data_IF_683004514135
#
_entry.id   IF_683004514135
#
_cell.length_a   1.000
_cell.length_b   1.000
_cell.length_c   1.000
_cell.angle_alpha   90.00
_cell.angle_beta   90.00
_cell.angle_gamma   90.00
#
_symmetry.space_group_name_H-M   'P 1'
#
loop_
_entity.id
_entity.type
_entity.pdbx_description
1 polymer ?
#
# COMPACT_ATOMS: atom_id res chain seq x y z
N UNK A 1 10.92 -33.05 55.27
CA UNK A 1 10.27 -31.77 54.71
C UNK A 1 10.95 -31.14 53.81
N UNK A 2 11.02 -30.54 52.52
CA UNK A 2 11.23 -30.03 51.72
C UNK A 2 10.33 -29.31 51.25
N UNK A 3 10.74 -27.91 51.15
CA UNK A 3 9.77 -26.26 51.01
C UNK A 3 10.17 -25.67 49.35
N UNK A 4 9.19 -26.47 48.49
CA UNK A 4 9.46 -25.91 47.06
C UNK A 4 9.21 -24.39 46.85
N UNK A 5 10.68 -23.35 46.23
CA UNK A 5 10.22 -22.39 45.99
C UNK A 5 9.48 -22.01 45.02
N UNK A 6 7.98 -21.22 45.27
CA UNK A 6 6.94 -20.82 44.14
C UNK A 6 7.92 -19.70 43.25
N UNK A 7 8.29 -20.67 41.76
CA UNK A 7 8.39 -19.84 40.91
C UNK A 7 7.78 -18.80 40.29
N UNK A 8 7.64 -17.39 40.61
CA UNK A 8 7.19 -16.45 39.72
C UNK A 8 6.99 -16.32 38.22
N UNK A 9 6.34 -16.83 37.59
CA UNK A 9 6.25 -16.84 35.99
C UNK A 9 6.06 -14.97 35.64
N UNK A 10 6.45 -14.43 35.54
CA UNK A 10 6.36 -13.21 34.62
C UNK A 10 6.11 -13.40 33.60
N UNK A 11 4.77 -13.42 33.19
CA UNK A 11 4.43 -13.49 31.30
C UNK A 11 4.80 -12.28 30.93
N UNK A 12 5.51 -11.61 30.38
CA UNK A 12 5.92 -10.18 29.66
C UNK A 12 4.99 -11.19 28.53
N UNK A 13 3.62 -10.04 28.57
CA UNK A 13 2.82 -9.40 27.62
C UNK A 13 3.69 -8.79 26.26
N UNK A 14 4.22 -9.11 25.78
CA UNK A 14 4.80 -8.90 24.58
C UNK A 14 3.40 -8.46 23.38
N UNK A 15 3.55 -6.75 23.16
CA UNK A 15 2.70 -6.55 22.82
C UNK A 15 2.44 -6.71 21.35
N UNK A 16 1.46 -7.26 21.03
CA UNK A 16 0.98 -7.76 19.48
C UNK A 16 1.03 -6.45 18.71
N UNK A 17 2.27 -6.42 18.48
CA UNK A 17 2.31 -5.34 17.10
C UNK A 17 1.05 -5.93 16.16
N UNK A 18 0.41 -5.38 15.83
CA UNK A 18 -0.60 -5.16 14.81
C UNK A 18 -0.05 -4.69 13.69
N UNK A 19 0.57 -6.01 13.02
CA UNK A 19 1.22 -5.44 11.85
C UNK A 19 0.42 -4.66 10.75
N UNK A 20 0.77 -3.77 10.19
CA UNK A 20 0.27 -2.64 9.28
C UNK A 20 0.14 -3.82 8.14
N UNK A 21 -1.63 -3.87 7.62
CA UNK A 21 -1.40 -4.94 6.68
C UNK A 21 -1.92 -3.84 5.58
N UNK A 22 -1.22 -4.53 4.28
CA UNK A 22 -1.61 -3.60 3.23
C UNK A 22 -3.31 -4.08 2.82
N UNK A 23 -3.83 -3.11 2.46
CA UNK A 23 -5.27 -3.10 2.03
C UNK A 23 -5.06 -3.11 0.89
N UNK A 24 -5.87 -3.59 0.20
CA UNK A 24 -6.08 -3.75 -1.47
C UNK A 24 -7.54 -3.38 -1.74
N UNK A 25 -7.62 -2.40 -2.44
CA UNK A 25 -9.41 -2.30 -2.94
C UNK A 25 -9.38 -1.96 -4.14
N UNK A 26 -10.49 -2.07 -5.00
CA UNK A 26 -10.47 -1.67 -6.24
C UNK A 26 -11.10 0.08 -6.37
N UNK A 27 -10.53 0.59 -7.02
CA UNK A 27 -10.91 2.13 -7.66
C UNK A 27 -12.02 2.72 -7.15
N UNK A 28 -13.26 1.60 -8.02
CA UNK A 28 -14.63 1.79 -7.68
C UNK A 28 -15.22 1.64 -5.93
N UNK A 29 -14.67 1.23 -5.09
CA UNK A 29 -14.52 0.91 -4.04
C UNK A 29 -13.92 2.29 -2.77
N UNK A 30 -12.99 3.09 -3.07
CA UNK A 30 -12.41 3.82 -2.99
C UNK A 30 -13.05 5.11 -2.73
N UNK A 31 -13.80 5.46 -1.40
CA UNK A 31 -14.78 6.88 -1.31
C UNK A 31 -14.04 7.85 -0.68
N UNK A 32 -14.32 8.93 -0.49
CA UNK A 32 -13.72 10.31 0.07
C UNK A 32 -12.67 9.89 1.53
N UNK A 33 -13.78 9.71 1.99
CA UNK A 33 -12.81 9.05 3.41
C UNK A 33 -11.26 8.03 3.36
N UNK A 34 -11.62 7.02 1.98
CA UNK A 34 -10.54 6.32 2.02
C UNK A 34 -9.30 6.88 1.50
N UNK A 35 -9.82 8.10 0.29
CA UNK A 35 -8.61 8.59 -0.47
C UNK A 35 -8.20 9.67 0.31
N UNK A 36 -9.00 10.31 1.07
CA UNK A 36 -8.45 11.14 2.20
C UNK A 36 -7.92 10.56 3.00
N UNK A 37 -7.15 8.99 3.52
CA UNK A 37 -6.64 8.14 4.61
C UNK A 37 -5.42 8.43 3.81
N UNK A 38 -5.45 8.00 2.56
CA UNK A 38 -4.16 7.38 1.58
C UNK A 38 -3.50 8.76 1.32
N UNK A 39 -4.09 9.40 1.25
CA UNK A 39 -3.37 11.07 1.07
C UNK A 39 -2.99 11.59 2.69
N UNK A 40 -3.33 11.44 3.27
CA UNK A 40 -2.49 11.54 4.67
C UNK A 40 -1.61 11.02 4.92
N UNK A 41 -1.62 9.54 4.61
CA UNK A 41 -0.41 8.84 4.93
C UNK A 41 1.07 8.90 3.48
N UNK A 42 1.01 9.62 2.93
CA UNK A 42 1.90 9.38 2.12
C UNK A 42 2.36 10.70 1.88
N UNK A 43 2.87 10.99 1.11
CA UNK A 43 4.22 12.50 0.48
C UNK A 43 3.45 12.76 -0.53
N UNK A 44 3.27 14.30 -0.18
CA UNK A 44 2.94 14.94 -1.57
C UNK A 44 3.14 14.67 -2.84
N UNK A 45 4.44 13.87 -3.01
CA UNK A 45 4.83 13.59 -4.25
C UNK A 45 4.52 12.41 -4.80
N UNK A 46 4.27 11.55 -3.72
CA UNK A 46 3.52 9.99 -3.70
C UNK A 46 1.91 10.74 -4.30
N UNK A 47 1.28 11.63 -3.61
CA UNK A 47 0.10 12.08 -4.00
C UNK A 47 -0.42 12.29 -5.08
N UNK A 48 0.61 13.22 -6.05
CA UNK A 48 0.60 13.88 -7.15
C UNK A 48 1.30 12.49 -8.25
N UNK A 49 1.87 11.45 -8.49
CA UNK A 49 2.02 10.41 -8.81
C UNK A 49 0.92 9.73 -8.95
N UNK A 50 0.11 9.80 -7.65
CA UNK A 50 -1.13 8.57 -7.61
C UNK A 50 -2.17 9.32 -8.40
N UNK A 51 -2.31 10.75 -8.97
CA UNK A 51 -3.41 11.58 -9.74
C UNK A 51 -2.85 11.18 -10.81
N UNK A 52 -1.72 10.81 -11.12
CA UNK A 52 -0.89 10.85 -12.71
C UNK A 52 -1.34 9.78 -13.62
N UNK A 53 -1.02 8.38 -12.60
CA UNK A 53 -1.36 7.76 -13.21
C UNK A 53 -2.79 6.98 -13.58
N UNK A 54 -3.46 7.55 -12.27
CA UNK A 54 -5.16 7.49 -12.38
C UNK A 54 -5.84 8.13 -14.06
N UNK A 55 -4.89 9.50 -14.39
CA UNK A 55 -5.48 10.08 -15.17
C UNK A 55 -4.88 9.22 -16.02
N UNK A 56 -3.89 8.95 -16.51
CA UNK A 56 -3.06 8.07 -17.39
C UNK A 56 -4.62 6.74 -17.75
N UNK A 57 -4.98 6.08 -16.68
CA UNK A 57 -5.94 4.99 -16.42
C UNK A 57 -7.01 5.74 -17.40
N UNK A 58 -7.23 6.76 -16.75
CA UNK A 58 -9.02 7.70 -17.43
C UNK A 58 -8.76 7.56 -18.99
N UNK A 59 -7.82 7.91 -19.58
CA UNK A 59 -7.18 8.72 -20.93
C UNK A 59 -7.33 6.97 -21.55
N UNK A 60 -6.78 6.21 -20.80
CA UNK A 60 -6.44 4.93 -21.70
C UNK A 60 -8.43 3.95 -21.65
N UNK A 61 -9.17 4.88 -20.89
CA UNK A 61 -10.65 4.09 -21.11
C UNK A 61 -10.28 3.04 -20.03
N UNK A 62 -9.89 2.71 -18.83
CA UNK A 62 -9.55 1.67 -17.97
C UNK A 62 -10.68 2.01 -17.06
N UNK A 63 -11.77 0.85 -16.69
CA UNK A 63 -12.66 1.28 -15.70
C UNK A 63 -12.20 1.01 -14.48
N UNK A 64 -12.83 2.01 -13.74
CA UNK A 64 -12.24 1.90 -12.05
C UNK A 64 -12.80 0.68 -11.43
N UNK A 65 -13.76 -0.22 -11.85
CA UNK A 65 -13.91 -1.62 -11.34
C UNK A 65 -12.47 -2.30 -11.62
N UNK A 66 -11.76 -1.58 -12.58
CA UNK A 66 -11.10 -3.09 -12.62
C UNK A 66 -9.38 -2.27 -12.22
N UNK A 67 -9.61 -1.21 -11.54
CA UNK A 67 -8.48 -0.69 -11.11
C UNK A 67 -7.98 -1.15 -9.83
N UNK A 68 -7.00 -1.75 -9.02
CA UNK A 68 -6.77 -2.25 -7.64
C UNK A 68 -5.66 -1.21 -7.04
N UNK A 69 -5.90 -0.49 -6.15
CA UNK A 69 -5.44 0.66 -4.90
C UNK A 69 -4.93 0.31 -3.87
N UNK A 70 -3.70 -0.43 -3.21
CA UNK A 70 -2.80 -0.85 -2.25
C UNK A 70 -2.28 0.37 -1.44
N UNK A 71 -2.41 0.11 -0.36
CA UNK A 71 -2.03 1.22 0.48
C UNK A 71 -1.97 0.69 2.11
N UNK A 72 -0.94 1.24 2.90
CA UNK A 72 -0.54 0.97 4.35
C UNK A 72 -0.11 -0.60 4.12
N UNK A 73 1.15 -1.22 2.85
CA UNK A 73 1.98 -1.83 2.52
C UNK A 73 3.18 -1.66 3.81
N UNK A 74 3.58 -2.41 4.66
CA UNK A 74 4.53 -2.12 5.56
C UNK A 74 5.96 -2.04 4.11
N UNK A 75 5.86 -2.94 2.93
CA UNK A 75 7.13 -3.37 2.65
C UNK A 75 7.13 -2.02 1.09
N UNK A 76 5.61 -1.40 1.32
CA UNK A 76 6.00 -0.12 -0.16
C UNK A 76 6.11 1.35 0.70
N UNK A 77 6.61 1.80 0.41
CA UNK A 77 6.53 3.39 1.24
C UNK A 77 5.43 4.20 0.48
N UNK A 78 4.61 3.85 -0.21
CA UNK A 78 3.80 4.73 -1.43
C UNK A 78 2.13 4.11 -1.26
N UNK A 79 1.99 4.39 -2.30
CA UNK A 79 0.45 3.54 -3.25
C UNK A 79 0.93 2.48 -4.31
N UNK A 80 0.73 1.59 -3.99
CA UNK A 80 0.52 0.26 -5.34
C UNK A 80 -0.66 0.45 -5.87
N UNK A 81 -0.72 0.35 -7.62
CA UNK A 81 -2.08 0.84 -8.24
C UNK A 81 -1.70 -0.92 -9.64
N UNK A 82 -2.77 -1.65 -9.69
CA UNK A 82 -2.52 -2.68 -10.65
C UNK A 82 -3.66 -2.52 -11.21
N UNK A 83 -4.41 -2.93 -12.78
CA UNK A 83 -4.97 -3.31 -13.57
C UNK A 83 -5.38 -4.73 -13.48
N UNK A 84 -6.44 -4.93 -12.93
CA UNK A 84 -7.08 -6.59 -13.30
C UNK A 84 -7.41 -6.93 -14.34
N UNK A 85 -6.59 -8.51 -14.77
CA UNK A 85 -6.61 -9.37 -15.38
C UNK A 85 -5.26 -8.80 -16.62
N UNK A 86 -4.60 -8.07 -16.21
CA UNK A 86 -3.07 -7.38 -16.77
C UNK A 86 -2.18 -7.90 -15.79
N UNK A 87 -0.58 -8.12 -16.09
CA UNK A 87 0.43 -8.04 -15.48
C UNK A 87 0.93 -6.35 -15.51
N UNK A 88 0.03 -5.22 -15.61
CA UNK A 88 0.73 -3.82 -15.30
C UNK A 88 -0.02 -3.61 -14.02
N UNK A 89 1.18 -3.60 -13.49
CA UNK A 89 1.35 -3.18 -11.83
C UNK A 89 3.02 -1.79 -11.61
N UNK A 90 2.35 -0.89 -10.88
CA UNK A 90 2.54 0.45 -10.66
C UNK A 90 2.82 0.40 -8.79
N UNK A 91 4.01 1.14 -8.89
CA UNK A 91 4.05 2.05 -7.16
C UNK A 91 4.46 3.37 -7.21
N UNK A 92 3.61 4.53 -6.61
CA UNK A 92 4.08 5.56 -6.56
C UNK A 92 4.86 5.98 -5.41
N UNK A 93 6.19 5.53 -5.08
CA UNK A 93 7.19 5.61 -4.44
C UNK A 93 8.49 6.48 -4.60
N UNK A 94 8.59 6.99 -2.99
CA UNK A 94 9.84 8.40 -2.98
C UNK A 94 9.68 9.30 -4.18
N UNK A 95 8.70 9.82 -4.24
CA UNK A 95 7.88 10.79 -5.67
C UNK A 95 8.05 9.88 -6.84
N UNK A 96 8.42 8.81 -6.97
CA UNK A 96 8.61 8.38 -8.29
C UNK A 96 7.19 7.20 -8.63
N UNK A 97 6.85 7.27 -10.23
CA UNK A 97 5.74 6.26 -10.72
C UNK A 97 7.20 5.37 -11.02
N UNK A 98 6.93 3.77 -10.71
CA UNK A 98 7.59 2.49 -10.98
C UNK A 98 6.83 1.89 -11.71
N UNK A 99 7.02 0.97 -12.89
CA UNK A 99 6.56 -0.03 -13.55
C UNK A 99 7.21 -1.22 -13.39
N UNK A 100 6.28 -2.70 -12.71
CA UNK A 100 6.71 -3.64 -13.06
C UNK A 100 7.32 -4.57 -14.43
N UNK A 101 8.06 -4.63 -14.29
CA UNK A 101 8.76 -4.54 -15.50
C UNK A 101 9.78 -5.69 -15.74
N UNK A 102 10.14 -7.03 -16.07
CA UNK A 102 10.84 -8.41 -15.99
C UNK A 102 11.43 -8.67 -14.62
N UNK A 103 10.36 -8.89 -14.06
CA UNK A 103 10.25 -9.27 -12.52
C UNK A 103 11.10 -8.17 -10.97
N UNK A 104 10.86 -6.51 -11.51
CA UNK A 104 11.31 -5.33 -10.82
C UNK A 104 10.85 -4.21 -11.19
N UNK A 105 10.71 -3.58 -10.00
CA UNK A 105 10.21 -2.19 -10.23
C UNK A 105 11.05 -1.12 -10.84
N UNK A 106 10.70 -0.80 -11.71
CA UNK A 106 11.97 0.14 -12.55
C UNK A 106 11.18 1.52 -12.59
N UNK A 107 11.90 2.87 -11.94
CA UNK A 107 11.63 3.76 -12.11
C UNK A 107 11.20 4.82 -13.79
N UNK A 108 10.13 5.18 -14.18
CA UNK A 108 9.14 5.55 -15.46
C UNK A 108 9.79 7.30 -15.28
N UNK A 109 9.09 7.60 -14.33
CA UNK A 109 8.84 9.04 -14.41
C UNK A 109 9.08 9.39 -12.84
N UNK A 110 9.77 10.67 -12.46
CA UNK A 110 10.07 11.48 -11.17
C UNK A 110 8.63 12.56 -11.07
N UNK A 111 8.62 12.97 -10.17
CA UNK A 111 7.54 14.15 -8.79
C UNK A 111 8.19 15.03 -8.61
#
# INVERSE_FOLDING_TARGET
MMKLPLTTIVILALPVLEGARADTLRLSKIDRKTEAHIHSGNTGRNVQCFAYILKDFQERKIRKSDIYVTFDDPNIDGIGVGIAETDENYTCEAGELRAWEAGAYQAVKAF
#
